data_IF_982121929173
#
_entry.id   IF_982121929173
#
_cell.length_a   1.000
_cell.length_b   1.000
_cell.length_c   1.000
_cell.angle_alpha   90.00
_cell.angle_beta   90.00
_cell.angle_gamma   90.00
#
_symmetry.space_group_name_H-M   'P 1'
#
loop_
_entity.id
_entity.type
_entity.pdbx_description
1 polymer ?
#
# COMPACT_ATOMS: atom_id res chain seq x y z
N UNK A 1 18.03 4.20 7.51
CA UNK A 1 16.40 4.85 8.04
C UNK A 1 15.60 4.05 6.67
N UNK A 2 14.58 3.63 7.65
CA UNK A 2 13.47 3.06 6.75
C UNK A 2 12.02 4.18 6.41
N UNK A 3 12.89 5.32 5.39
CA UNK A 3 11.83 5.68 5.13
C UNK A 3 11.13 6.11 4.09
N UNK A 4 9.32 6.19 4.24
CA UNK A 4 8.63 6.38 3.84
C UNK A 4 7.57 5.55 3.51
N UNK A 5 7.81 3.95 3.13
CA UNK A 5 6.33 3.50 1.83
C UNK A 5 5.78 3.15 2.90
N UNK A 6 5.06 3.15 3.99
CA UNK A 6 3.92 2.61 4.79
C UNK A 6 3.03 4.21 5.03
N UNK A 7 3.29 5.28 4.38
CA UNK A 7 2.77 6.72 4.45
C UNK A 7 1.35 6.53 3.28
N UNK A 8 0.96 5.66 2.96
CA UNK A 8 0.42 5.07 1.87
C UNK A 8 -1.25 4.60 1.48
N UNK A 9 -1.68 3.86 3.10
CA UNK A 9 -2.39 3.46 3.42
C UNK A 9 -2.98 4.10 4.67
N UNK A 10 -4.22 4.36 5.04
CA UNK A 10 -4.82 4.76 6.69
C UNK A 10 -4.53 3.66 7.74
N UNK A 11 -4.11 3.98 9.41
CA UNK A 11 -4.12 3.10 9.95
C UNK A 11 -4.88 2.11 10.07
N UNK A 12 -5.97 2.14 9.76
CA UNK A 12 -7.36 0.96 9.66
C UNK A 12 -7.19 0.14 8.73
N UNK A 13 -6.39 0.55 8.18
CA UNK A 13 -6.47 -0.56 6.95
C UNK A 13 -4.90 -1.47 7.63
N UNK A 14 -3.91 -0.79 8.17
CA UNK A 14 -2.66 -1.15 8.39
C UNK A 14 -3.03 -2.55 9.82
N UNK A 15 -4.04 -2.10 10.89
CA UNK A 15 -4.70 -3.02 11.71
C UNK A 15 -5.04 -3.99 10.98
N UNK A 16 -6.45 -3.59 10.12
CA UNK A 16 -6.70 -5.12 9.83
C UNK A 16 -6.09 -6.26 8.65
N UNK A 17 -4.66 -5.48 7.72
CA UNK A 17 -3.81 -6.66 7.54
C UNK A 17 -3.23 -7.05 8.26
N UNK A 18 -2.47 -6.54 9.49
CA UNK A 18 -1.77 -6.81 10.57
C UNK A 18 -2.79 -8.38 11.39
N UNK A 19 -4.39 -7.91 11.73
CA UNK A 19 -4.90 -8.63 12.22
C UNK A 19 -4.89 -10.40 11.38
N UNK A 20 -4.70 -10.43 10.08
CA UNK A 20 -5.12 -11.23 9.50
C UNK A 20 -3.48 -12.26 8.73
N UNK A 21 -2.92 -12.16 9.69
CA UNK A 21 -1.61 -12.22 8.57
C UNK A 21 -1.50 -13.82 8.22
N UNK A 22 -2.21 -14.77 9.08
CA UNK A 22 -2.40 -15.97 8.85
C UNK A 22 -3.29 -16.74 7.20
N UNK A 23 -3.88 -15.72 6.79
CA UNK A 23 -4.90 -15.80 5.75
C UNK A 23 -4.27 -14.16 4.91
N UNK A 24 -3.21 -14.28 4.62
CA UNK A 24 -2.71 -12.96 3.59
C UNK A 24 -2.73 -12.77 2.53
N UNK A 25 -3.65 -12.92 2.06
CA UNK A 25 -3.77 -12.89 0.00
C UNK A 25 -3.51 -14.25 -0.33
N UNK A 26 -3.69 -15.44 0.68
CA UNK A 26 -3.71 -17.06 -0.05
C UNK A 26 -2.07 -17.14 0.63
N UNK A 27 -1.52 -16.08 1.26
CA UNK A 27 -0.01 -17.00 1.94
C UNK A 27 -0.15 -16.63 3.27
N UNK A 28 0.22 -17.54 4.15
CA UNK A 28 0.34 -17.13 5.23
C UNK A 28 1.68 -16.56 5.87
N UNK A 29 1.57 -15.34 6.39
CA UNK A 29 2.43 -14.70 6.88
C UNK A 29 2.50 -14.26 8.15
N UNK A 30 1.90 -15.28 9.44
CA UNK A 30 1.92 -14.89 10.81
C UNK A 30 3.52 -14.90 11.46
N UNK A 31 3.78 -13.91 11.82
CA UNK A 31 4.17 -13.57 12.55
C UNK A 31 3.98 -14.00 14.45
N UNK A 32 5.24 -14.20 15.36
CA UNK A 32 5.53 -14.33 16.90
C UNK A 32 4.13 -12.96 17.12
N UNK A 33 3.60 -12.96 17.93
CA UNK A 33 2.92 -12.07 18.54
C UNK A 33 3.29 -10.54 18.86
N UNK A 34 4.76 -10.58 19.50
CA UNK A 34 5.66 -9.52 19.75
C UNK A 34 5.84 -8.86 18.40
N UNK A 35 6.33 -9.23 17.43
CA UNK A 35 7.13 -8.68 16.04
C UNK A 35 5.45 -8.46 15.52
N UNK A 36 4.39 -8.97 15.79
CA UNK A 36 3.65 -8.61 15.04
C UNK A 36 2.88 -6.99 15.57
N UNK A 37 2.76 -6.87 16.61
CA UNK A 37 2.37 -5.70 17.36
C UNK A 37 3.30 -4.48 17.12
N UNK A 38 4.63 -5.59 17.15
CA UNK A 38 5.66 -4.17 17.31
C UNK A 38 5.53 -3.65 15.09
N UNK A 39 5.62 -4.41 14.55
CA UNK A 39 4.88 -3.76 13.69
C UNK A 39 3.68 -2.70 13.33
N UNK A 40 2.43 -3.79 13.85
CA UNK A 40 1.14 -2.88 13.76
C UNK A 40 1.11 -1.49 14.35
N UNK A 41 2.11 -1.26 15.49
CA UNK A 41 2.28 -0.03 16.07
C UNK A 41 3.13 0.78 15.36
N UNK A 42 4.37 0.31 14.71
CA UNK A 42 5.05 1.39 13.88
C UNK A 42 4.15 1.75 12.18
N UNK A 43 3.48 1.04 11.81
CA UNK A 43 2.39 0.62 10.76
C UNK A 43 1.42 2.13 11.03
N UNK A 44 0.88 1.93 12.21
CA UNK A 44 -0.20 2.95 12.49
C UNK A 44 0.13 3.94 12.79
N UNK A 45 1.52 4.61 13.54
CA UNK A 45 2.23 5.23 14.00
C UNK A 45 2.79 6.58 12.36
N UNK A 46 2.82 5.23 11.29
CA UNK A 46 3.49 6.03 9.91
C UNK A 46 2.22 6.37 8.93
N UNK A 47 1.07 5.65 9.25
CA UNK A 47 -0.11 5.68 8.64
C UNK A 47 -0.49 6.88 7.52
N UNK A 48 -0.94 6.59 6.38
CA UNK A 48 -1.46 8.25 5.79
C UNK A 48 -2.05 9.22 6.44
N UNK A 49 -2.89 8.74 7.07
CA UNK A 49 -3.96 9.55 7.71
C UNK A 49 -2.96 10.30 9.07
N UNK A 50 -2.07 9.90 9.76
CA UNK A 50 -1.22 10.67 10.49
C UNK A 50 -0.82 12.21 10.00
N UNK A 51 -0.88 12.28 8.52
CA UNK A 51 -0.42 13.16 7.91
C UNK A 51 -1.31 14.11 7.40
N UNK A 52 -1.06 15.66 7.73
CA UNK A 52 -2.29 16.39 7.35
C UNK A 52 -2.11 16.76 6.11
N UNK A 53 -3.39 16.08 5.01
CA UNK A 53 -3.92 16.27 3.66
C UNK A 53 -2.93 14.87 3.04
N UNK A 54 -2.71 14.08 3.47
CA UNK A 54 -2.39 12.78 2.27
C UNK A 54 -2.81 12.49 1.46
N UNK A 55 -2.19 12.93 0.07
CA UNK A 55 -2.57 12.75 -1.14
C UNK A 55 -3.23 11.26 -1.30
N UNK A 56 -2.80 10.07 -0.81
CA UNK A 56 -2.78 8.73 -1.29
C UNK A 56 -4.14 8.23 -0.51
N UNK A 57 -4.43 8.80 0.62
CA UNK A 57 -6.02 8.70 1.19
C UNK A 57 -7.17 9.12 0.16
N UNK A 58 -6.71 10.51 -0.89
CA UNK A 58 -7.54 11.33 -0.94
C UNK A 58 -8.82 10.73 -1.76
N UNK A 59 -9.97 11.23 -1.56
CA UNK A 59 -11.16 10.83 -2.22
C UNK A 59 -11.75 9.50 -1.53
N UNK A 60 -11.14 8.75 -0.71
CA UNK A 60 -11.56 7.21 0.25
C UNK A 60 -12.62 7.44 1.08
N UNK A 61 -13.07 6.80 1.46
CA UNK A 61 -14.39 6.93 1.90
C UNK A 61 -14.16 6.97 3.71
N UNK A 62 -14.08 7.63 4.94
CA UNK A 62 -13.96 7.63 6.08
C UNK A 62 -13.84 6.21 6.19
N UNK A 63 -15.51 5.62 6.34
CA UNK A 63 -15.54 4.31 6.34
C UNK A 63 -14.90 3.01 5.81
N UNK A 64 -14.58 3.54 4.86
CA UNK A 64 -13.94 1.92 4.14
C UNK A 64 -12.56 1.58 4.89
N UNK A 65 -12.34 0.54 4.80
CA UNK A 65 -11.21 0.30 5.18
C UNK A 65 -10.38 -1.06 4.39
N UNK A 66 -9.84 -0.35 2.90
CA UNK A 66 -9.12 -0.90 1.65
C UNK A 66 -7.87 -1.91 1.96
N UNK A 67 -8.16 -3.17 2.07
CA UNK A 67 -6.89 -3.99 2.46
C UNK A 67 -6.01 -3.88 1.35
N UNK A 68 -6.34 -3.42 0.02
CA UNK A 68 -5.11 -3.33 -0.78
C UNK A 68 -5.28 -1.81 -1.36
N UNK A 69 -3.81 -1.50 -1.13
CA UNK A 69 -3.71 0.43 -2.18
C UNK A 69 -3.69 0.52 -3.37
N UNK A 70 -3.71 -0.86 -4.10
CA UNK A 70 -4.02 -1.02 -5.61
C UNK A 70 -5.64 -0.75 -5.60
N UNK A 71 -6.31 -0.78 -4.70
CA UNK A 71 -8.09 -0.53 -4.82
C UNK A 71 -8.67 0.82 -4.52
N UNK A 72 -7.39 1.69 -3.88
CA UNK A 72 -7.80 2.63 -3.43
C UNK A 72 -8.35 3.83 -4.41
N UNK A 73 -9.21 4.76 -4.31
CA UNK A 73 -9.30 5.24 -5.34
C UNK A 73 -8.44 6.78 -5.60
N UNK A 74 -7.07 7.04 -4.93
CA UNK A 74 -5.82 7.71 -5.21
C UNK A 74 -5.64 6.52 -6.71
N UNK A 75 -5.21 5.50 -5.75
CA UNK A 75 -4.38 4.52 -7.26
C UNK A 75 -5.14 4.19 -8.16
N UNK A 76 -6.36 4.11 -8.03
CA UNK A 76 -7.03 3.97 -9.83
C UNK A 76 -7.05 4.86 -10.25
N UNK A 77 -7.05 6.22 -9.76
CA UNK A 77 -7.00 7.56 -10.74
C UNK A 77 -5.59 7.92 -10.95
N UNK A 78 -4.71 7.36 -10.09
CA UNK A 78 -3.14 7.64 -11.15
C UNK A 78 -2.68 6.42 -11.92
N UNK A 79 -3.37 5.16 -11.68
CA UNK A 79 -3.36 4.01 -12.64
C UNK A 79 -4.26 4.02 -13.76
N UNK A 80 -4.88 4.48 -14.38
CA UNK A 80 -6.07 5.06 -15.21
C UNK A 80 -5.35 4.14 -16.48
N UNK A 81 -6.32 3.78 -17.62
CA UNK A 81 -5.90 3.40 -18.53
C UNK A 81 -4.84 4.37 -19.49
N UNK A 82 -5.33 5.95 -19.28
CA UNK A 82 -4.82 6.74 -19.88
C UNK A 82 -3.21 6.73 -19.44
N UNK A 83 -3.11 6.71 -18.14
CA UNK A 83 -1.91 7.27 -17.66
C UNK A 83 -1.03 5.27 -17.75
N UNK A 84 -1.59 4.57 -17.66
CA UNK A 84 -1.05 3.06 -17.82
C UNK A 84 -1.68 2.40 -18.35
N UNK A 85 -1.11 1.97 -19.80
CA UNK A 85 -1.80 0.74 -20.61
C UNK A 85 -1.88 -0.52 -19.57
N UNK A 86 -3.50 -1.09 -19.84
CA UNK A 86 -3.56 -2.22 -19.25
C UNK A 86 -2.69 -3.66 -19.90
N UNK A 87 -1.79 -3.14 -20.91
CA UNK A 87 -1.01 -4.15 -21.06
C UNK A 87 0.06 -4.40 -20.27
N UNK A 88 0.61 -3.00 -19.83
CA UNK A 88 1.86 -3.29 -18.81
C UNK A 88 1.67 -4.08 -17.49
N UNK A 89 0.58 -4.33 -17.21
CA UNK A 89 -0.18 -4.92 -15.76
C UNK A 89 0.14 -6.57 -16.46
N UNK A 90 -0.07 -7.10 -17.40
CA UNK A 90 0.44 -8.52 -18.07
C UNK A 90 1.45 -8.87 -18.58
N UNK A 91 2.49 -7.85 -18.47
CA UNK A 91 4.32 -8.38 -18.72
C UNK A 91 4.08 -9.05 -17.65
N UNK A 92 4.93 -10.24 -17.63
CA UNK A 92 5.44 -11.06 -16.71
C UNK A 92 6.39 -10.48 -15.64
N UNK A 93 7.36 -9.67 -16.32
CA UNK A 93 8.45 -8.36 -15.27
C UNK A 93 7.65 -7.59 -14.55
N UNK A 94 6.01 -7.15 -14.98
CA UNK A 94 5.72 -6.21 -14.13
C UNK A 94 5.06 -7.75 -13.13
N UNK A 95 4.29 -8.39 -13.48
CA UNK A 95 3.62 -9.64 -12.66
C UNK A 95 2.41 -9.17 -12.16
N UNK A 96 2.39 -8.33 -11.24
CA UNK A 96 1.01 -7.90 -10.86
C UNK A 96 0.98 -6.36 -10.36
N UNK A 97 -0.23 -5.35 -10.32
CA UNK A 97 -0.38 -4.40 -9.55
C UNK A 97 0.28 -3.96 -8.53
N UNK A 98 0.68 -5.24 -7.55
CA UNK A 98 1.27 -4.82 -6.03
C UNK A 98 2.83 -5.10 -6.16
N UNK A 99 3.16 -4.84 -7.60
CA UNK A 99 4.77 -4.74 -8.06
C UNK A 99 5.06 -3.15 -8.09
N UNK A 100 5.24 -2.92 -7.10
CA UNK A 100 5.49 -0.99 -6.91
C UNK A 100 6.93 -1.02 -7.96
N UNK A 101 7.71 -1.44 -7.45
CA UNK A 101 9.55 -1.44 -8.08
C UNK A 101 9.49 -1.74 -8.97
N UNK A 102 8.36 -2.33 -9.99
CA UNK A 102 8.47 -2.73 -11.51
C UNK A 102 8.37 -1.72 -12.05
N UNK A 103 7.62 -0.50 -12.27
CA UNK A 103 7.61 0.98 -12.59
C UNK A 103 8.42 2.07 -11.90
N UNK A 104 8.19 1.52 -10.77
CA UNK A 104 8.77 3.19 -9.73
C UNK A 104 10.25 2.82 -8.87
N UNK A 105 11.10 2.62 -9.83
CA UNK A 105 12.54 2.09 -8.89
C UNK A 105 12.76 2.62 -7.65
N UNK A 106 11.74 4.11 -7.31
CA UNK A 106 12.11 4.67 -5.49
C UNK A 106 11.11 4.37 -5.11
N UNK A 107 10.38 3.18 -5.55
CA UNK A 107 8.86 2.59 -4.50
C UNK A 107 9.57 2.69 -3.15
N UNK A 108 10.66 1.62 -2.89
CA UNK A 108 10.99 1.33 -1.58
C UNK A 108 10.95 2.46 -0.92
N UNK A 109 11.81 3.90 -1.10
CA UNK A 109 12.29 4.91 -0.19
C UNK A 109 10.89 5.88 -0.41
N UNK A 110 9.94 5.46 -1.05
CA UNK A 110 8.62 6.40 -0.95
C UNK A 110 8.69 7.02 -2.29
N UNK A 111 9.27 7.24 -2.92
CA UNK A 111 9.72 7.63 -4.47
C UNK A 111 8.49 7.10 -5.57
N UNK A 112 7.64 7.66 -6.09
CA UNK A 112 6.75 7.01 -6.63
C UNK A 112 6.85 8.31 -7.87
N UNK A 113 7.35 9.13 -8.49
CA UNK A 113 7.57 10.31 -9.10
C UNK A 113 7.86 9.22 -10.51
N UNK A 114 7.47 9.81 -11.76
CA UNK A 114 7.86 9.11 -13.10
C UNK A 114 9.50 9.32 -13.70
N UNK A 115 10.83 10.20 -12.57
CA UNK A 115 11.64 9.94 -13.28
C UNK A 115 13.08 8.97 -12.37
#
# INVERSE_FOLDING_TARGET
>A
MWSSSFSIAPARSWHAVMAGLEDHFGENAALPAAQSQQIAAYLAANAADTRQRSKFISNLDPAATPLRITETPYWLRKHRPEEVSPREFLDPKVGSKANCVACHRGAERGNYDDD
#
